data_IF_427607888428
#
_entry.id   IF_427607888428
#
_cell.length_a   1.000
_cell.length_b   1.000
_cell.length_c   1.000
_cell.angle_alpha   90.00
_cell.angle_beta   90.00
_cell.angle_gamma   90.00
#
_symmetry.space_group_name_H-M   'P 1'
#
loop_
_entity.id
_entity.type
_entity.pdbx_description
1 polymer ?
#
# COMPACT_ATOMS: atom_id res chain seq x y z
N UNK A 1 19.55 -2.08 12.21
CA UNK A 1 17.99 -1.73 12.14
C UNK A 1 17.45 -2.35 13.07
N UNK A 2 16.90 -1.85 13.79
CA UNK A 2 16.07 -1.88 15.00
C UNK A 2 14.06 -2.64 14.81
N UNK A 3 13.89 -1.57 14.25
CA UNK A 3 12.53 -2.35 13.63
C UNK A 3 12.33 -3.48 12.61
N UNK A 4 13.59 -3.81 12.09
CA UNK A 4 13.71 -5.29 11.62
C UNK A 4 13.84 -6.47 11.96
N UNK A 5 14.04 -6.07 13.27
CA UNK A 5 14.71 -7.12 14.32
C UNK A 5 13.62 -7.87 15.04
N UNK A 6 12.31 -6.77 15.02
CA UNK A 6 11.29 -7.21 16.00
C UNK A 6 10.26 -7.19 14.93
N UNK A 7 10.04 -7.06 13.90
CA UNK A 7 9.13 -7.18 13.32
C UNK A 7 9.72 -8.72 12.13
N UNK A 8 11.20 -9.37 12.22
CA UNK A 8 11.11 -10.48 11.78
C UNK A 8 10.57 -11.75 13.30
N UNK A 9 10.89 -11.26 14.23
CA UNK A 9 10.80 -11.96 15.50
C UNK A 9 9.03 -12.12 15.97
N UNK A 10 7.93 -11.25 15.48
CA UNK A 10 6.81 -10.75 15.82
C UNK A 10 6.04 -11.68 14.59
N UNK A 11 6.92 -11.78 13.33
CA UNK A 11 6.93 -12.89 12.50
C UNK A 11 6.67 -14.04 12.32
N UNK A 12 7.37 -14.51 13.61
CA UNK A 12 8.01 -15.79 13.78
C UNK A 12 6.67 -16.92 14.89
N UNK A 13 6.51 -15.25 16.02
CA UNK A 13 5.37 -15.53 16.75
C UNK A 13 3.98 -15.88 16.41
N UNK A 14 3.37 -15.00 15.83
CA UNK A 14 2.11 -14.65 15.02
C UNK A 14 2.08 -15.08 13.49
N UNK A 15 0.98 -15.49 13.61
CA UNK A 15 0.00 -15.89 12.28
C UNK A 15 0.40 -14.67 11.11
N UNK A 16 0.12 -13.81 11.95
CA UNK A 16 -0.35 -12.40 11.39
C UNK A 16 0.39 -10.72 11.76
N UNK A 17 1.28 -10.20 10.54
CA UNK A 17 1.67 -9.06 11.57
C UNK A 17 1.04 -7.61 10.86
N UNK A 18 0.33 -7.04 11.05
CA UNK A 18 0.12 -5.67 10.43
C UNK A 18 1.31 -4.72 10.93
N UNK A 19 1.62 -4.26 9.61
CA UNK A 19 2.98 -3.05 9.52
C UNK A 19 2.13 -1.69 9.22
N UNK A 20 1.85 -0.81 10.15
CA UNK A 20 1.34 0.68 9.42
C UNK A 20 2.57 1.28 9.36
N UNK A 21 2.92 1.39 7.71
CA UNK A 21 3.84 2.76 7.53
C UNK A 21 3.62 3.90 7.62
N UNK A 22 4.44 4.95 7.47
CA UNK A 22 4.16 6.33 7.58
C UNK A 22 4.65 6.47 5.99
N UNK A 23 3.52 7.75 5.58
CA UNK A 23 3.05 7.61 4.09
C UNK A 23 4.10 7.37 3.01
N UNK A 24 5.22 7.09 3.41
CA UNK A 24 6.51 7.17 2.39
C UNK A 24 7.66 6.20 2.49
N UNK A 25 7.17 5.63 1.57
CA UNK A 25 8.35 4.52 0.61
C UNK A 25 9.79 3.74 1.81
N UNK A 26 9.87 5.25 2.17
CA UNK A 26 11.85 4.96 2.40
C UNK A 26 12.48 3.94 3.13
N UNK A 27 10.97 3.04 4.17
CA UNK A 27 11.13 2.19 5.22
C UNK A 27 11.33 0.77 3.83
N UNK A 28 10.82 0.80 2.97
CA UNK A 28 10.55 -0.23 1.90
C UNK A 28 11.59 -0.37 0.93
N UNK A 29 12.30 0.71 0.80
CA UNK A 29 13.09 1.17 -0.45
C UNK A 29 14.80 0.37 -0.19
N UNK A 30 14.56 0.33 1.00
CA UNK A 30 16.14 0.09 1.90
C UNK A 30 16.43 -1.50 2.15
N UNK A 31 15.30 -2.22 1.46
CA UNK A 31 15.34 -3.62 1.23
C UNK A 31 15.72 -4.26 2.87
N UNK A 32 15.21 -3.38 3.70
CA UNK A 32 14.91 -3.77 5.29
C UNK A 32 13.54 -4.74 5.33
N UNK A 33 12.43 -4.90 4.79
CA UNK A 33 11.53 -5.26 5.10
C UNK A 33 11.57 -6.51 4.32
N UNK A 34 11.29 -7.52 4.89
CA UNK A 34 11.05 -9.04 4.40
C UNK A 34 10.08 -8.85 3.12
N UNK A 35 9.71 -10.21 2.21
CA UNK A 35 8.96 -10.17 1.35
C UNK A 35 7.39 -10.01 2.18
N UNK A 36 6.92 -8.94 1.35
CA UNK A 36 5.31 -8.63 1.91
C UNK A 36 4.12 -9.26 1.60
N UNK A 37 3.44 -10.17 2.25
CA UNK A 37 2.64 -10.79 1.67
C UNK A 37 1.62 -10.23 0.86
N UNK A 38 1.07 -9.73 1.57
CA UNK A 38 -0.06 -8.66 1.01
C UNK A 38 0.34 -6.86 1.31
N UNK A 39 0.62 -5.99 0.50
CA UNK A 39 0.49 -4.48 0.78
C UNK A 39 -0.64 -3.62 0.16
N UNK A 40 -1.37 -3.16 0.91
CA UNK A 40 -2.53 -2.41 0.96
C UNK A 40 -2.13 -0.84 1.06
N UNK A 41 -2.39 0.19 -0.39
CA UNK A 41 -2.80 1.12 -0.49
C UNK A 41 -3.75 1.46 0.11
N UNK A 42 -4.33 2.77 1.12
CA UNK A 42 -5.03 3.29 1.34
C UNK A 42 -5.13 5.12 1.22
N UNK A 43 -6.53 5.22 0.01
CA UNK A 43 -6.73 6.65 -0.49
C UNK A 43 -7.67 7.03 0.30
N UNK A 44 -7.58 8.44 0.51
CA UNK A 44 -9.16 9.11 0.57
C UNK A 44 -9.83 9.10 -0.68
N UNK A 45 -11.66 9.27 -0.96
CA UNK A 45 -12.36 9.53 -2.11
C UNK A 45 -11.14 10.94 -3.07
N UNK A 46 -11.02 11.02 -2.71
CA UNK A 46 -10.21 12.47 -3.69
C UNK A 46 -9.93 12.39 -4.87
N UNK A 47 -9.89 12.91 -6.16
CA UNK A 47 -9.09 12.89 -7.41
C UNK A 47 -7.12 12.60 -6.90
N UNK A 48 -7.02 13.59 -6.00
CA UNK A 48 -5.41 13.59 -5.62
C UNK A 48 -5.28 12.49 -4.91
N UNK A 49 -6.37 11.72 -3.98
CA UNK A 49 -5.69 10.61 -3.51
C UNK A 49 -5.90 9.39 -4.23
N UNK A 50 -6.65 9.28 -4.79
CA UNK A 50 -6.67 8.61 -6.05
C UNK A 50 -5.16 8.15 -7.07
N UNK A 51 -4.95 9.51 -7.41
CA UNK A 51 -3.62 9.87 -8.25
C UNK A 51 -2.04 9.29 -7.57
N UNK A 52 -2.24 9.96 -5.88
CA UNK A 52 -1.25 9.45 -4.56
C UNK A 52 -1.20 7.76 -4.77
N UNK A 53 -2.49 7.38 -4.43
CA UNK A 53 -2.21 5.88 -4.07
C UNK A 53 -1.82 5.07 -5.90
N UNK A 54 -1.83 5.55 -7.24
CA UNK A 54 -1.62 5.38 -8.18
C UNK A 54 -0.35 5.41 -8.34
N UNK A 55 0.46 6.62 -8.14
CA UNK A 55 1.84 6.84 -7.89
C UNK A 55 2.66 5.36 -7.01
N UNK A 56 1.89 5.63 -5.83
CA UNK A 56 2.63 4.30 -4.58
C UNK A 56 3.01 3.20 -5.96
N UNK A 57 1.72 2.94 -6.20
CA UNK A 57 1.48 1.52 -6.81
C UNK A 57 2.56 1.32 -8.13
N UNK A 58 2.73 2.42 -8.82
CA UNK A 58 4.05 2.23 -9.47
C UNK A 58 5.07 2.20 -9.20
N UNK A 59 5.88 3.54 -7.78
CA UNK A 59 6.74 2.84 -7.25
C UNK A 59 7.17 1.66 -6.58
N UNK A 60 6.01 0.93 -6.00
CA UNK A 60 5.90 -0.68 -5.90
C UNK A 60 7.43 -1.18 -6.99
N UNK A 61 6.76 -1.48 -8.25
CA UNK A 61 7.27 -1.61 -9.71
C UNK A 61 8.82 -1.00 -9.62
N UNK A 62 8.89 0.17 -9.91
CA UNK A 62 10.25 1.28 -9.91
C UNK A 62 11.06 0.49 -8.77
N UNK A 63 10.79 -0.01 -7.58
CA UNK A 63 11.80 -0.46 -6.57
C UNK A 63 12.06 -1.86 -6.89
N UNK A 64 11.26 -2.55 -7.38
CA UNK A 64 11.21 -4.20 -7.51
C UNK A 64 11.25 -4.65 -6.09
N UNK A 65 10.09 -4.03 -5.54
CA UNK A 65 10.17 -4.14 -4.19
C UNK A 65 9.29 -6.25 -4.45
N UNK A 66 9.79 -7.11 -3.35
CA UNK A 66 9.27 -8.13 -2.84
C UNK A 66 7.92 -8.36 -2.52
N UNK A 67 6.90 -8.35 -2.85
CA UNK A 67 5.16 -8.01 -2.42
C UNK A 67 4.47 -9.71 -3.29
N UNK A 68 4.00 -10.75 -2.43
CA UNK A 68 3.10 -11.21 -3.07
C UNK A 68 2.19 -10.62 -3.68
N UNK A 69 0.74 -10.14 -3.01
CA UNK A 69 0.05 -9.23 -3.49
C UNK A 69 -0.19 -7.57 -2.88
N UNK A 70 -0.60 -7.01 -3.98
CA UNK A 70 -1.20 -5.45 -3.48
C UNK A 70 -2.85 -5.62 -3.81
N UNK A 71 -3.24 -4.67 -3.36
CA UNK A 71 -4.55 -4.14 -3.05
C UNK A 71 -4.60 -2.25 -2.98
N UNK A 72 -5.08 -1.41 -3.80
CA UNK A 72 -6.13 -0.23 -3.55
C UNK A 72 -7.11 -0.12 -3.24
N UNK A 73 -7.32 0.52 -1.88
CA UNK A 73 -8.31 0.82 -1.57
C UNK A 73 -8.76 2.36 -1.33
N UNK A 74 -9.44 2.39 -1.47
CA UNK A 74 -10.45 3.98 -1.87
C UNK A 74 -11.73 3.82 -0.79
N UNK A 75 -10.85 4.59 0.54
CA UNK A 75 -11.63 4.52 2.11
C UNK A 75 -12.39 5.79 2.03
N UNK A 76 -13.59 5.65 2.93
CA UNK A 76 -14.73 6.47 3.06
C UNK A 76 -15.68 7.46 2.03
N UNK A 77 -15.80 6.48 1.24
CA UNK A 77 -16.39 6.99 -0.17
C UNK A 77 -17.86 7.18 0.37
N UNK A 78 -18.78 8.10 -0.09
CA UNK A 78 -20.05 8.67 -0.05
C UNK A 78 -20.50 8.44 -1.40
N UNK A 79 -21.86 7.71 -0.82
CA UNK A 79 -22.53 6.88 -1.88
C UNK A 79 -22.83 7.44 -3.08
N UNK A 80 -23.35 9.15 -3.40
CA UNK A 80 -23.23 9.58 -4.58
C UNK A 80 -22.09 9.84 -5.16
N UNK A 81 -21.11 9.87 -4.87
CA UNK A 81 -19.59 9.19 -5.44
C UNK A 81 -19.01 8.36 -5.77
N UNK A 82 -19.38 7.26 -5.79
CA UNK A 82 -18.71 5.49 -5.81
C UNK A 82 -18.63 5.87 -7.43
N UNK A 83 -19.77 6.16 -8.16
CA UNK A 83 -19.76 5.43 -9.38
C UNK A 83 -18.63 6.44 -10.46
N UNK A 84 -18.86 7.48 -10.38
CA UNK A 84 -17.68 8.23 -10.72
C UNK A 84 -16.44 8.17 -10.50
N UNK A 85 -16.16 8.14 -9.42
CA UNK A 85 -14.68 7.73 -8.88
C UNK A 85 -13.99 6.24 -9.23
N UNK A 86 -15.24 5.53 -9.50
CA UNK A 86 -15.02 4.25 -9.96
C UNK A 86 -14.44 4.11 -11.02
N UNK A 87 -15.40 5.33 -12.03
CA UNK A 87 -14.96 4.88 -13.65
C UNK A 87 -12.88 5.95 -13.88
N UNK A 88 -13.07 6.59 -12.64
CA UNK A 88 -12.14 8.01 -12.94
C UNK A 88 -10.87 6.36 -12.71
N UNK A 89 -10.76 5.86 -11.43
CA UNK A 89 -9.68 4.67 -11.22
C UNK A 89 -9.83 3.71 -11.91
N UNK A 90 -10.98 3.41 -12.77
CA UNK A 90 -10.76 2.30 -14.47
C UNK A 90 -10.14 2.91 -14.65
N UNK A 91 -10.47 4.10 -15.54
CA UNK A 91 -9.49 5.09 -16.48
C UNK A 91 -8.22 5.60 -16.15
N UNK A 92 -7.56 5.31 -14.56
CA UNK A 92 -6.40 5.52 -14.42
C UNK A 92 -5.54 3.97 -14.50
N UNK A 93 -6.44 2.95 -14.91
CA UNK A 93 -5.75 1.16 -14.46
C UNK A 93 -5.48 1.14 -12.98
N UNK A 94 -6.28 1.53 -11.82
CA UNK A 94 -5.96 0.82 -11.16
C UNK A 94 -7.73 0.56 -10.41
#
# INVERSE_FOLDING_TARGET
NIIRKYTDKLSEDYPYVVIDNEAGMEHLSRRTTHAVDLLLIISDPTVKGVQTAKRINSLVDELKLDIKDRAIIINRIDGPQVDELREYANGLGI
#
